data_IF_651655615714
#
_entry.id   IF_651655615714
#
_cell.length_a   1.000
_cell.length_b   1.000
_cell.length_c   1.000
_cell.angle_alpha   90.00
_cell.angle_beta   90.00
_cell.angle_gamma   90.00
#
_symmetry.space_group_name_H-M   'P 1'
#
loop_
_entity.id
_entity.type
_entity.pdbx_description
1 polymer ?
#
# COMPACT_ATOMS: atom_id res chain seq x y z
N UNK A 1 -34.59 26.01 29.26
CA UNK A 1 -32.97 26.65 28.91
C UNK A 1 -32.90 27.75 28.23
N UNK A 2 -31.98 28.96 28.30
CA UNK A 2 -31.88 29.96 27.97
C UNK A 2 -31.06 29.69 26.27
N UNK A 3 -31.57 30.20 24.95
CA UNK A 3 -31.29 30.04 24.09
C UNK A 3 -29.58 29.80 23.62
N UNK A 4 -28.94 30.98 24.54
CA UNK A 4 -27.64 31.09 24.50
C UNK A 4 -27.23 29.65 25.27
N UNK A 5 -27.61 28.96 25.74
CA UNK A 5 -27.23 27.61 26.15
C UNK A 5 -27.50 26.47 25.47
N UNK A 6 -28.55 26.55 24.63
CA UNK A 6 -28.39 26.01 23.72
C UNK A 6 -27.32 26.52 22.41
N UNK A 7 -26.95 27.83 22.08
CA UNK A 7 -25.94 27.48 21.08
C UNK A 7 -24.64 27.75 21.43
N UNK A 8 -24.23 27.97 22.77
CA UNK A 8 -23.07 27.02 23.52
C UNK A 8 -23.09 25.29 23.28
N UNK A 9 -24.20 25.06 23.74
CA UNK A 9 -24.36 22.85 23.45
C UNK A 9 -24.23 23.01 21.34
N UNK A 10 -24.49 23.72 20.83
CA UNK A 10 -24.67 23.34 19.23
C UNK A 10 -22.54 23.60 19.19
N UNK A 11 -22.23 24.73 19.32
CA UNK A 11 -20.73 25.02 19.24
C UNK A 11 -20.02 24.29 19.74
N UNK A 12 -19.92 23.37 20.92
CA UNK A 12 -19.41 22.23 21.67
C UNK A 12 -19.45 20.82 20.84
N UNK A 13 -20.52 20.62 20.48
CA UNK A 13 -20.92 19.59 19.82
C UNK A 13 -20.36 19.53 18.50
N UNK A 14 -20.44 20.54 17.52
CA UNK A 14 -19.47 20.69 16.51
C UNK A 14 -18.19 20.98 16.77
N UNK A 15 -17.28 21.03 17.22
CA UNK A 15 -16.08 21.36 17.85
C UNK A 15 -15.68 19.65 18.11
N UNK A 16 -16.13 18.95 18.71
CA UNK A 16 -15.98 17.46 19.17
C UNK A 16 -16.36 16.81 17.65
N UNK A 17 -17.30 16.98 17.10
CA UNK A 17 -17.33 16.52 15.58
C UNK A 17 -15.98 16.57 14.90
N UNK A 18 -15.88 17.67 15.05
CA UNK A 18 -14.90 18.06 13.98
C UNK A 18 -13.08 17.79 14.41
N UNK A 19 -12.92 17.38 15.57
CA UNK A 19 -12.01 17.02 16.03
C UNK A 19 -11.50 15.31 15.98
N UNK A 20 -13.35 14.69 16.29
CA UNK A 20 -13.44 13.50 16.04
C UNK A 20 -13.45 13.32 14.32
N UNK A 21 -13.33 13.94 13.59
CA UNK A 21 -13.18 14.09 11.91
C UNK A 21 -11.67 14.08 11.64
N UNK A 22 -11.00 15.08 12.21
CA UNK A 22 -9.49 15.38 12.04
C UNK A 22 -9.20 14.06 12.49
N UNK A 23 -9.08 13.73 13.80
CA UNK A 23 -8.42 12.37 14.40
C UNK A 23 -8.82 11.10 13.37
N UNK A 24 -9.62 10.95 13.09
CA UNK A 24 -10.17 9.47 11.96
C UNK A 24 -9.54 10.21 10.67
N UNK A 25 -9.47 11.32 10.19
CA UNK A 25 -8.66 11.73 8.48
C UNK A 25 -7.01 11.17 9.27
N UNK A 26 -6.71 11.21 10.52
CA UNK A 26 -5.09 11.15 10.78
C UNK A 26 -5.03 10.16 10.82
N UNK A 27 -5.66 8.93 11.52
CA UNK A 27 -5.47 7.44 11.36
C UNK A 27 -5.69 7.01 10.21
N UNK A 28 -5.99 7.68 9.59
CA UNK A 28 -6.90 6.33 8.04
C UNK A 28 -5.82 6.72 7.07
N UNK A 29 -5.48 8.37 7.21
CA UNK A 29 -4.63 8.82 6.08
C UNK A 29 -3.17 8.79 6.17
N UNK A 30 -2.85 8.87 7.62
CA UNK A 30 -1.36 9.13 8.10
C UNK A 30 -0.87 8.02 8.70
N UNK A 31 -1.61 7.56 9.28
CA UNK A 31 -0.54 6.25 10.31
C UNK A 31 -0.67 4.71 9.96
N UNK A 32 -2.31 4.59 9.35
CA UNK A 32 -2.56 3.22 8.58
C UNK A 32 -2.68 2.48 9.96
N UNK A 33 -2.82 0.69 9.77
CA UNK A 33 -2.86 -0.05 10.44
C UNK A 33 -1.23 -0.70 10.79
N UNK A 34 -0.41 -0.28 12.07
CA UNK A 34 0.85 -0.83 12.11
C UNK A 34 1.24 -1.49 13.77
N UNK A 35 1.96 -2.63 13.75
CA UNK A 35 2.48 -2.96 14.86
C UNK A 35 3.66 -3.32 14.98
N UNK A 36 4.54 -3.20 15.75
CA UNK A 36 5.77 -3.44 16.53
C UNK A 36 6.50 -5.30 15.84
N UNK A 37 7.56 -4.98 15.28
CA UNK A 37 8.60 -6.07 14.93
C UNK A 37 9.79 -6.54 15.72
N UNK A 38 10.11 -7.89 15.42
CA UNK A 38 11.65 -8.04 16.43
C UNK A 38 12.90 -8.58 15.29
N UNK A 39 12.95 -7.51 13.81
CA UNK A 39 13.80 -6.76 12.87
C UNK A 39 13.81 -5.27 12.49
N UNK A 40 13.55 -4.67 13.55
CA UNK A 40 13.25 -3.18 13.38
C UNK A 40 12.24 -2.52 12.29
N UNK A 41 12.02 -3.11 11.39
CA UNK A 41 11.14 -3.37 9.95
C UNK A 41 9.54 -2.52 10.53
N UNK A 42 8.82 -1.74 10.38
CA UNK A 42 7.30 -1.27 10.70
C UNK A 42 6.52 -2.67 9.53
N UNK A 43 5.64 -3.51 10.62
CA UNK A 43 4.46 -4.19 10.58
C UNK A 43 3.37 -3.61 10.05
N UNK A 44 2.88 -3.28 8.52
CA UNK A 44 2.10 -3.34 8.15
C UNK A 44 1.22 -4.07 8.13
N UNK A 45 -0.05 -4.30 9.14
CA UNK A 45 -1.58 -5.50 9.73
C UNK A 45 -2.59 -5.19 9.04
N UNK A 46 -2.60 -6.10 8.02
CA UNK A 46 -3.17 -6.15 7.07
C UNK A 46 -4.15 -7.82 6.54
N UNK A 47 -5.53 -7.83 6.75
CA UNK A 47 -6.44 -9.01 6.46
C UNK A 47 -5.11 -10.25 5.66
N UNK A 48 -5.17 -11.28 5.88
CA UNK A 48 -4.53 -12.50 5.11
C UNK A 48 -4.57 -12.74 3.57
N UNK A 49 -6.43 -12.43 3.01
CA UNK A 49 -6.29 -11.79 1.79
C UNK A 49 -6.18 -10.75 1.27
N UNK A 50 -6.08 -9.49 1.82
CA UNK A 50 -5.10 -8.26 1.29
C UNK A 50 -3.83 -8.20 1.79
N UNK A 51 -3.18 -9.45 2.20
CA UNK A 51 -1.83 -9.59 1.92
C UNK A 51 -1.64 -10.12 1.04
N UNK A 52 -2.50 -11.24 0.61
CA UNK A 52 -2.17 -12.72 -0.44
C UNK A 52 -2.57 -11.30 -1.76
N UNK A 53 -3.54 -10.49 -1.70
CA UNK A 53 -3.07 -9.52 -2.89
C UNK A 53 -1.88 -8.57 -2.92
N UNK A 54 -1.58 -7.93 -2.03
CA UNK A 54 0.10 -7.29 -1.91
C UNK A 54 0.80 -8.15 -2.64
N UNK A 55 1.30 -8.89 -1.91
CA UNK A 55 2.52 -10.11 -2.56
C UNK A 55 2.05 -10.65 -3.84
N UNK A 56 0.84 -10.64 -4.24
CA UNK A 56 0.43 -10.77 -5.89
C UNK A 56 0.78 -9.88 -6.59
N UNK A 57 0.38 -8.55 -6.16
CA UNK A 57 0.99 -7.58 -6.94
C UNK A 57 2.67 -7.13 -6.92
N UNK A 58 3.32 -7.43 -5.68
CA UNK A 58 5.05 -7.54 -5.78
C UNK A 58 5.66 -8.33 -6.57
N UNK A 59 4.70 -9.83 -6.70
CA UNK A 59 5.63 -10.61 -7.74
C UNK A 59 5.03 -9.96 -9.03
N UNK A 60 4.14 -9.87 -9.79
CA UNK A 60 3.51 -8.92 -10.83
C UNK A 60 5.00 -7.68 -11.24
N UNK A 61 4.89 -7.23 -9.90
CA UNK A 61 6.09 -5.89 -10.37
C UNK A 61 7.57 -6.79 -10.75
N UNK A 62 7.62 -7.82 -9.75
CA UNK A 62 9.02 -8.37 -10.17
C UNK A 62 9.36 -9.07 -11.02
N UNK A 63 8.03 -10.08 -11.88
CA UNK A 63 8.56 -10.51 -12.91
C UNK A 63 8.26 -9.33 -14.19
N UNK A 64 7.57 -8.13 -14.08
CA UNK A 64 7.54 -6.89 -15.12
C UNK A 64 9.66 -6.41 -15.04
N UNK A 65 9.92 -6.40 -13.48
CA UNK A 65 11.39 -5.75 -14.07
C UNK A 65 12.34 -6.94 -14.86
N UNK A 66 11.75 -8.25 -14.51
CA UNK A 66 12.54 -9.14 -15.26
C UNK A 66 12.25 -9.25 -16.96
N UNK A 67 11.41 -8.78 -17.33
CA UNK A 67 10.75 -9.05 -18.27
C UNK A 67 11.31 -7.49 -19.40
N UNK A 68 11.70 -6.40 -18.46
CA UNK A 68 11.99 -5.09 -18.67
C UNK A 68 13.52 -5.69 -19.02
N UNK A 69 14.19 -6.17 -17.95
CA UNK A 69 16.01 -6.71 -18.42
C UNK A 69 15.89 -7.42 -19.40
N UNK A 70 15.03 -8.47 -19.62
CA UNK A 70 15.41 -9.67 -21.09
C UNK A 70 14.97 -8.20 -22.28
N UNK A 71 14.16 -7.69 -21.85
CA UNK A 71 13.84 -6.96 -23.32
C UNK A 71 14.97 -5.81 -23.39
N UNK A 72 15.81 -5.03 -22.54
CA UNK A 72 17.10 -4.42 -22.95
C UNK A 72 18.25 -5.40 -23.07
N UNK A 73 18.40 -6.36 -22.76
CA UNK A 73 19.23 -7.39 -22.91
C UNK A 73 19.42 -8.09 -24.50
N UNK A 74 17.86 -7.92 -25.30
CA UNK A 74 17.73 -8.15 -26.08
C UNK A 74 17.92 -6.75 -27.33
N UNK A 75 18.34 -5.68 -26.64
CA UNK A 75 17.54 -4.30 -27.79
C UNK A 75 16.11 -4.11 -27.62
N UNK A 76 15.13 -4.45 -27.56
CA UNK A 76 13.70 -4.69 -27.72
C UNK A 76 13.27 -3.68 -27.05
N UNK A 77 13.57 -2.29 -27.14
CA UNK A 77 12.80 -0.76 -26.55
C UNK A 77 11.33 -0.83 -26.87
N UNK A 78 11.14 -1.51 -27.79
CA UNK A 78 9.26 -1.49 -27.33
C UNK A 78 8.87 -2.32 -26.85
N UNK A 79 9.26 -3.31 -26.27
CA UNK A 79 8.74 -4.31 -25.00
C UNK A 79 8.85 -3.66 -24.12
N UNK A 80 9.54 -3.21 -24.27
CA UNK A 80 9.92 -2.43 -22.82
C UNK A 80 8.80 -1.26 -22.66
N UNK A 81 9.14 -0.67 -23.20
CA UNK A 81 8.05 0.62 -23.23
C UNK A 81 6.51 -0.39 -23.30
N UNK A 82 5.68 -1.38 -23.32
CA UNK A 82 4.89 -2.07 -23.70
C UNK A 82 5.03 -2.55 -21.87
N UNK A 83 6.01 -3.07 -21.50
CA UNK A 83 5.52 -3.68 -20.28
C UNK A 83 5.71 -2.91 -19.04
N UNK A 84 6.38 -1.87 -19.28
CA UNK A 84 6.35 -0.77 -18.48
C UNK A 84 5.23 -0.07 -18.03
N UNK A 85 3.98 0.15 -19.83
CA UNK A 85 3.45 0.94 -19.56
C UNK A 85 2.25 0.32 -18.70
N UNK A 86 2.11 -1.48 -18.96
CA UNK A 86 1.52 -2.39 -18.04
C UNK A 86 1.35 -2.45 -16.47
N UNK A 87 2.76 -1.61 -16.18
CA UNK A 87 2.92 -1.59 -14.66
C UNK A 87 2.86 -0.34 -14.03
N UNK A 88 2.41 0.79 -15.02
CA UNK A 88 2.20 2.49 -14.24
C UNK A 88 1.09 2.95 -13.55
N UNK A 89 0.62 3.69 -13.42
CA UNK A 89 -0.40 4.48 -12.79
C UNK A 89 -1.75 4.03 -13.25
N UNK A 90 -1.73 3.54 -14.79
CA UNK A 90 -3.51 2.78 -14.97
C UNK A 90 -3.42 2.04 -14.73
N UNK A 91 -2.62 1.29 -14.18
CA UNK A 91 -2.72 -0.42 -14.31
C UNK A 91 -3.96 -0.80 -13.08
N UNK A 92 -4.83 -1.62 -13.74
CA UNK A 92 -6.07 -1.72 -12.84
C UNK A 92 -5.56 -2.84 -12.16
N UNK A 93 -5.10 -2.73 -10.59
CA UNK A 93 -4.61 -3.82 -9.72
C UNK A 93 -5.86 -4.40 -8.56
N UNK A 94 -7.45 -3.95 -9.17
CA UNK A 94 -8.35 -4.64 -8.49
C UNK A 94 -7.93 -4.80 -7.09
N UNK A 95 -7.37 -3.46 -6.06
CA UNK A 95 -7.49 -3.74 -5.03
C UNK A 95 -8.90 -3.57 -4.11
N UNK A 96 -8.51 -4.53 -3.12
CA UNK A 96 -9.82 -4.69 -2.07
C UNK A 96 -10.03 -3.17 -1.29
N UNK A 97 -11.48 -3.36 -1.15
CA UNK A 97 -11.61 -1.91 -0.46
C UNK A 97 -11.13 -2.09 0.58
N UNK A 98 -10.81 -0.53 1.10
CA UNK A 98 -10.69 -0.11 2.46
C UNK A 98 -8.79 -0.62 2.74
N UNK A 99 -8.60 -1.09 1.94
CA UNK A 99 -6.72 -1.63 1.83
C UNK A 99 -5.79 -0.64 2.11
N UNK A 100 -6.29 0.59 1.38
CA UNK A 100 -5.36 1.86 1.36
C UNK A 100 -5.62 2.43 2.60
N UNK A 101 -6.66 2.42 3.69
CA UNK A 101 -7.06 3.18 4.78
C UNK A 101 -6.00 2.39 5.97
N UNK A 102 -5.63 1.14 5.50
CA UNK A 102 -4.79 0.21 6.46
C UNK A 102 -3.41 0.72 6.46
N UNK A 103 -2.48 0.63 4.59
CA UNK A 103 -1.34 1.59 4.31
C UNK A 103 -1.10 3.11 4.97
N UNK A 104 0.03 3.01 5.77
CA UNK A 104 0.83 4.85 6.00
C UNK A 104 0.85 5.34 5.03
N UNK A 105 0.90 6.86 5.57
CA UNK A 105 1.31 7.48 4.22
C UNK A 105 2.22 7.25 3.15
N UNK A 106 3.44 7.06 3.78
CA UNK A 106 4.88 7.11 3.40
C UNK A 106 5.01 5.95 2.70
N UNK A 107 4.18 5.01 3.11
CA UNK A 107 4.11 3.46 2.52
C UNK A 107 3.35 3.51 0.87
N UNK A 108 2.52 4.40 1.16
CA UNK A 108 1.84 4.57 -0.15
C UNK A 108 2.23 5.45 -0.91
N UNK A 109 2.60 6.61 -0.67
CA UNK A 109 3.74 7.49 -1.58
C UNK A 109 4.93 6.78 -2.13
N UNK A 110 5.64 5.69 -1.80
CA UNK A 110 6.37 5.07 -1.88
C UNK A 110 6.02 4.11 -2.93
N UNK A 111 4.98 3.27 -2.82
CA UNK A 111 4.32 2.56 -4.17
C UNK A 111 4.30 3.29 -5.53
N UNK A 112 3.24 4.24 -5.35
CA UNK A 112 2.70 5.23 -6.09
C UNK A 112 4.36 5.82 -7.25
N UNK A 113 4.79 6.00 -6.40
CA UNK A 113 6.19 6.14 -6.83
C UNK A 113 6.83 5.46 -8.00
N UNK A 114 6.65 4.53 -7.42
CA UNK A 114 6.98 2.92 -8.45
C UNK A 114 6.05 2.82 -9.77
N UNK A 115 5.09 3.08 -9.61
CA UNK A 115 4.00 3.20 -10.50
C UNK A 115 4.12 3.86 -11.48
N UNK A 116 4.78 5.17 -11.26
CA UNK A 116 5.08 6.53 -12.06
C UNK A 116 6.49 6.66 -12.14
N UNK A 117 7.35 5.72 -11.75
CA UNK A 117 8.30 5.45 -11.71
C UNK A 117 8.64 4.85 -13.54
N UNK A 118 7.29 3.59 -13.73
CA UNK A 118 7.02 2.73 -14.86
C UNK A 118 6.98 3.38 -15.93
N UNK A 119 5.87 4.20 -15.61
CA UNK A 119 5.14 5.89 -16.17
C UNK A 119 6.20 6.26 -17.22
N UNK A 120 7.70 6.45 -16.28
CA UNK A 120 8.48 7.33 -16.76
C UNK A 120 9.24 6.91 -17.50
N UNK A 121 9.61 5.25 -17.65
CA UNK A 121 10.40 4.36 -18.24
C UNK A 121 9.53 3.94 -19.39
N UNK A 122 8.53 3.87 -19.19
CA UNK A 122 7.76 3.53 -21.09
C UNK A 122 7.95 4.46 -22.00
N UNK A 123 7.16 6.05 -21.59
CA UNK A 123 7.41 7.25 -21.94
C UNK A 123 8.90 7.64 -22.82
N UNK A 124 9.57 7.22 -22.02
CA UNK A 124 11.21 7.14 -22.03
C UNK A 124 11.69 6.10 -23.23
N UNK A 125 10.69 5.15 -23.15
CA UNK A 125 11.23 3.60 -24.33
C UNK A 125 10.30 4.39 -25.78
N UNK A 126 9.02 4.65 -24.96
CA UNK A 126 8.61 5.28 -26.41
C UNK A 126 9.69 6.14 -27.14
N UNK A 127 9.95 7.11 -26.60
CA UNK A 127 10.91 8.09 -27.65
C UNK A 127 12.06 7.67 -27.88
N UNK A 128 12.39 6.45 -27.89
CA UNK A 128 13.16 5.56 -28.05
C UNK A 128 14.89 5.78 -27.41
N UNK A 129 14.46 5.96 -26.07
CA UNK A 129 15.70 5.99 -25.51
C UNK A 129 16.86 4.97 -25.69
N UNK A 130 18.21 5.46 -25.42
CA UNK A 130 18.74 4.37 -25.23
C UNK A 130 18.81 3.11 -24.26
N UNK A 131 19.06 1.71 -24.39
CA UNK A 131 18.84 0.65 -23.28
C UNK A 131 19.18 0.94 -22.08
N UNK A 132 20.87 1.90 -22.30
CA UNK A 132 21.86 2.39 -21.01
C UNK A 132 21.07 2.95 -20.31
N UNK A 133 20.16 3.70 -21.00
CA UNK A 133 19.46 5.02 -19.92
C UNK A 133 18.43 4.45 -19.57
N UNK A 134 17.32 3.38 -19.96
CA UNK A 134 16.31 2.74 -19.31
C UNK A 134 16.87 1.88 -18.22
N UNK A 135 17.87 1.17 -18.24
CA UNK A 135 18.45 0.65 -17.16
C UNK A 135 18.87 1.46 -16.15
N UNK A 136 19.29 2.14 -16.28
CA UNK A 136 19.58 3.06 -15.11
C UNK A 136 18.52 3.68 -14.51
N UNK A 137 17.23 3.94 -15.10
CA UNK A 137 15.92 4.33 -14.92
C UNK A 137 15.18 3.41 -14.10
N UNK A 138 15.74 2.16 -14.43
CA UNK A 138 15.14 0.78 -13.50
C UNK A 138 15.83 0.26 -12.44
N UNK A 139 17.35 0.70 -12.37
CA UNK A 139 18.32 0.66 -11.37
C UNK A 139 17.33 1.72 -10.16
N UNK A 140 17.56 2.87 -10.61
CA UNK A 140 16.84 3.71 -9.30
C UNK A 140 15.22 3.49 -9.09
N UNK A 141 14.55 2.90 -9.56
CA UNK A 141 13.79 2.53 -9.53
C UNK A 141 13.37 1.13 -8.62
N UNK A 142 14.49 0.17 -8.77
CA UNK A 142 14.40 -1.03 -7.71
C UNK A 142 15.20 -0.25 -6.41
N UNK A 143 15.76 0.78 -6.49
CA UNK A 143 16.10 1.45 -4.88
C UNK A 143 15.11 1.15 -4.15
N UNK A 144 13.71 1.95 -4.62
CA UNK A 144 12.54 1.88 -3.81
C UNK A 144 12.31 0.90 -3.66
N UNK A 145 11.88 -0.15 -3.88
CA UNK A 145 11.83 -1.52 -3.69
C UNK A 145 12.10 -2.12 -2.49
N UNK A 146 13.75 -2.23 -2.43
CA UNK A 146 15.12 -2.14 -1.79
C UNK A 146 14.75 -1.29 0.04
N UNK A 147 14.57 -0.02 -0.56
CA UNK A 147 14.33 1.21 0.25
C UNK A 147 13.02 0.28 1.03
N UNK A 148 11.85 0.16 0.25
CA UNK A 148 10.31 -0.30 1.18
C UNK A 148 10.90 -1.25 1.74
N UNK A 149 11.45 -2.33 0.98
CA UNK A 149 11.63 -3.99 1.66
C UNK A 149 12.66 -3.74 2.98
N UNK A 150 13.20 -2.51 3.12
CA UNK A 150 13.91 -2.49 4.79
C UNK A 150 13.19 -1.68 5.45
N UNK A 151 12.17 -0.99 5.16
CA UNK A 151 11.26 0.01 6.66
C UNK A 151 10.13 -0.91 6.71
N UNK A 152 9.65 -1.73 5.94
CA UNK A 152 8.02 -2.29 5.86
C UNK A 152 8.16 -3.90 5.56
N UNK A 153 7.18 -4.80 6.50
CA UNK A 153 6.94 -5.66 6.18
C UNK A 153 5.42 -5.87 7.14
N UNK A 154 4.76 -6.67 6.01
CA UNK A 154 3.12 -7.28 6.44
C UNK A 154 3.05 -8.60 6.77
N UNK A 155 1.94 -8.46 7.64
CA UNK A 155 1.19 -9.25 8.52
C UNK A 155 0.08 -9.27 9.14
N UNK A 156 -0.81 -10.59 9.33
CA UNK A 156 -1.83 -10.52 9.29
C UNK A 156 -2.19 -10.00 11.18
N UNK A 157 -3.11 -9.62 11.51
CA UNK A 157 -3.29 -9.59 12.96
C UNK A 157 -3.59 -11.30 13.25
N UNK A 158 -3.13 -11.38 14.44
CA UNK A 158 -3.40 -12.88 15.16
C UNK A 158 -5.12 -13.25 15.04
N UNK A 159 -5.42 -14.20 14.22
CA UNK A 159 -6.42 -14.67 14.31
C UNK A 159 -7.34 -14.40 15.91
N UNK A 160 -8.83 -13.96 15.77
CA UNK A 160 -9.04 -13.24 16.68
C UNK A 160 -9.90 -14.96 17.22
N UNK A 161 -8.73 -15.55 18.34
CA UNK A 161 -9.88 -16.70 18.98
C UNK A 161 -11.05 -16.44 19.34
N UNK A 162 -11.98 -17.26 18.81
CA UNK A 162 -13.48 -17.37 18.64
C UNK A 162 -13.41 -17.91 20.47
N UNK A 163 -13.25 -17.15 21.16
CA UNK A 163 -13.12 -17.36 22.64
C UNK A 163 -14.90 -17.33 22.84
N UNK A 164 -15.71 -17.50 22.39
CA UNK A 164 -17.49 -17.33 22.59
C UNK A 164 -17.58 -18.90 23.43
N UNK A 165 -17.71 -18.35 24.42
CA UNK A 165 -17.42 -19.87 25.78
C UNK A 165 -18.82 -20.61 25.03
N UNK A 166 -18.17 -21.84 24.81
CA UNK A 166 -19.28 -22.92 25.10
C UNK A 166 -19.00 -23.51 26.38
N UNK A 167 -18.98 -22.77 27.27
CA UNK A 167 -19.57 -23.50 28.98
C UNK A 167 -20.98 -23.90 29.00
N UNK A 168 -21.02 -25.26 27.44
CA UNK A 168 -21.77 -25.82 28.35
C UNK A 168 -21.79 -26.93 29.42
N UNK A 169 -21.94 -26.63 30.71
CA UNK A 169 -22.10 -27.21 31.69
C UNK A 169 -22.58 -28.87 31.30
N UNK A 170 -21.46 -29.32 31.67
CA UNK A 170 -21.83 -31.12 31.87
C UNK A 170 -22.49 -31.03 33.22
N UNK A 171 -23.73 -31.45 33.43
CA UNK A 171 -24.15 -32.47 34.53
C UNK A 171 -24.13 -34.08 34.88
N UNK A 172 -23.71 -33.53 36.26
CA UNK A 172 -23.06 -34.94 36.14
C UNK A 172 -24.41 -35.73 36.86
N UNK A 173 -25.27 -36.96 36.67
CA UNK A 173 -25.90 -37.71 36.64
C UNK A 173 -25.28 -38.72 37.61
#
# INVERSE_FOLDING_TARGET
MTDARKERLYVVVIVLLVLVIVAMAYKFIVLGSTGGTTDGRTVVLIEPGERTFVLGEMRGLLAGVQEISQALAGDDVARVAKIARGLGMQADTGAPPGLMGKLPLEFKKLGLSVHSDFDAIADNAEAMAAPKDLLRQMSSLMQKCVACHNIYQFNSPPARSASLGVHLAARPD
#
